data_IF_514691143500
#
_entry.id   IF_514691143500
#
_cell.length_a   1.000
_cell.length_b   1.000
_cell.length_c   1.000
_cell.angle_alpha   90.00
_cell.angle_beta   90.00
_cell.angle_gamma   90.00
#
_symmetry.space_group_name_H-M   'P 1'
#
loop_
_entity.id
_entity.type
_entity.pdbx_description
1 polymer ?
#
# COMPACT_ATOMS: atom_id res chain seq x y z
N UNK A 1 26.00 3.77 -9.23
CA UNK A 1 25.13 4.28 -10.02
C UNK A 1 23.42 2.62 -10.09
N UNK A 2 24.23 1.63 -10.36
CA UNK A 2 23.30 0.34 -10.11
C UNK A 2 22.21 -0.05 -8.62
N UNK A 3 23.21 0.41 -8.21
CA UNK A 3 22.58 0.63 -6.41
C UNK A 3 21.63 1.11 -6.10
N UNK A 4 22.07 2.54 -6.84
CA UNK A 4 20.70 3.47 -6.76
C UNK A 4 19.39 3.00 -6.92
N UNK A 5 19.20 2.37 -8.28
CA UNK A 5 18.69 2.15 -8.69
C UNK A 5 17.68 0.82 -8.31
N UNK A 6 18.58 -0.11 -7.66
CA UNK A 6 18.40 -1.50 -6.69
C UNK A 6 17.55 -1.02 -5.74
N UNK A 7 17.78 -0.05 -4.76
CA UNK A 7 17.53 1.10 -3.99
C UNK A 7 16.23 1.32 -4.15
N UNK A 8 16.19 2.16 -5.26
CA UNK A 8 14.01 2.26 -6.04
C UNK A 8 13.37 0.99 -5.92
N UNK A 9 14.10 0.40 -6.67
CA UNK A 9 12.83 -0.92 -6.55
C UNK A 9 12.66 -1.68 -5.57
N UNK A 10 13.03 -1.85 -4.22
CA UNK A 10 13.04 -2.26 -3.40
C UNK A 10 12.46 -1.46 -2.39
N UNK A 11 12.25 -0.69 -2.47
CA UNK A 11 10.97 0.44 -2.06
C UNK A 11 9.90 -0.02 -2.81
N UNK A 12 9.76 0.29 -4.03
CA UNK A 12 8.69 -0.19 -4.81
C UNK A 12 8.07 -1.76 -4.21
N UNK A 13 8.58 -2.51 -4.07
CA UNK A 13 8.40 -3.72 -3.48
C UNK A 13 7.88 -3.78 -1.63
N UNK A 14 8.77 -3.38 -0.98
CA UNK A 14 8.19 -3.21 0.15
C UNK A 14 6.69 -2.14 0.48
N UNK A 15 6.55 -1.28 -0.47
CA UNK A 15 5.02 -0.73 -0.99
C UNK A 15 4.15 -1.75 -1.58
N UNK A 16 4.11 -2.78 -2.28
CA UNK A 16 3.72 -3.77 -2.95
C UNK A 16 2.77 -4.74 -1.63
N UNK A 17 4.10 -5.14 -1.41
CA UNK A 17 3.32 -5.96 -0.18
C UNK A 17 2.59 -5.77 1.33
N UNK A 18 2.94 -4.14 1.38
CA UNK A 18 2.14 -3.28 2.49
C UNK A 18 0.70 -3.22 1.44
N UNK A 19 1.02 -3.02 -0.19
CA UNK A 19 -1.07 -3.26 -0.33
C UNK A 19 -1.59 -4.35 -0.66
N UNK A 20 -0.60 -5.45 -0.45
CA UNK A 20 -1.37 -6.58 -0.53
C UNK A 20 -1.60 -7.08 0.60
N UNK A 21 -1.12 -7.04 1.64
CA UNK A 21 -1.22 -7.22 3.69
C UNK A 21 -2.73 -6.66 3.92
N UNK A 22 -3.07 -5.44 2.81
CA UNK A 22 -4.17 -4.40 3.40
C UNK A 22 -4.98 -5.04 2.21
N UNK A 23 -5.09 -5.18 1.41
CA UNK A 23 -5.85 -5.92 0.82
C UNK A 23 -6.47 -7.31 0.81
N UNK A 24 -5.76 -8.12 1.15
CA UNK A 24 -6.53 -9.29 1.35
C UNK A 24 -6.06 -9.77 3.12
N UNK A 25 -5.43 -9.01 3.66
CA UNK A 25 -5.58 -9.43 5.01
C UNK A 25 -6.61 -8.28 5.88
N UNK A 26 -6.42 -7.23 5.72
CA UNK A 26 -6.75 -6.16 6.43
C UNK A 26 -8.45 -6.13 6.13
N UNK A 27 -8.81 -5.67 4.60
CA UNK A 27 -9.80 -5.20 3.72
C UNK A 27 -11.08 -6.47 4.59
N UNK A 28 -10.52 -7.89 3.95
CA UNK A 28 -11.56 -9.06 4.43
C UNK A 28 -11.89 -9.42 5.78
N UNK A 29 -11.07 -8.89 6.34
CA UNK A 29 -11.32 -9.34 8.14
C UNK A 29 -12.17 -8.27 8.30
N UNK A 30 -12.17 -7.02 7.95
CA UNK A 30 -12.70 -5.79 8.41
C UNK A 30 -14.45 -6.42 7.72
N UNK A 31 -14.26 -7.16 6.68
CA UNK A 31 -15.58 -7.31 5.50
C UNK A 31 -16.43 -8.23 6.67
N UNK A 32 -15.73 -8.91 7.10
CA UNK A 32 -16.51 -9.82 8.15
C UNK A 32 -16.72 -9.32 9.06
N UNK A 33 -16.17 -8.57 10.01
CA UNK A 33 -16.17 -7.92 11.05
C UNK A 33 -18.10 -7.20 10.71
N UNK A 34 -17.92 -6.64 9.55
CA UNK A 34 -19.00 -5.62 9.35
C UNK A 34 -20.17 -6.66 8.67
N UNK A 35 -20.30 -7.43 8.20
CA UNK A 35 -21.30 -8.37 7.66
C UNK A 35 -21.99 -9.64 8.73
N UNK A 36 -21.17 -10.20 9.42
CA UNK A 36 -21.37 -11.00 10.57
C UNK A 36 -22.45 -10.02 11.65
N UNK A 37 -23.78 -10.46 11.72
CA UNK A 37 -25.03 -10.14 12.35
C UNK A 37 -24.87 -10.11 14.04
N UNK A 38 -24.15 -11.49 14.19
CA UNK A 38 -23.69 -11.78 16.02
C UNK A 38 -22.19 -11.18 16.15
N UNK A 39 -21.44 -10.69 15.18
CA UNK A 39 -20.69 -9.73 15.82
C UNK A 39 -20.73 -8.10 16.24
N UNK A 40 -21.95 -7.33 15.42
CA UNK A 40 -22.48 -6.42 15.50
C UNK A 40 -22.84 -5.99 17.01
N UNK A 41 -23.19 -6.28 17.89
CA UNK A 41 -24.20 -5.75 19.27
C UNK A 41 -22.96 -5.99 20.43
N UNK A 42 -21.69 -6.56 20.04
CA UNK A 42 -20.98 -6.77 21.35
C UNK A 42 -19.42 -5.04 21.26
N UNK A 43 -19.60 -4.74 22.89
CA UNK A 43 -18.82 -3.28 22.69
C UNK A 43 -17.40 -3.63 22.32
N UNK A 44 -16.84 -4.87 22.18
CA UNK A 44 -15.65 -5.50 21.75
C UNK A 44 -15.26 -5.61 20.22
N UNK A 45 -16.43 -6.19 19.69
CA UNK A 45 -16.39 -6.05 18.40
C UNK A 45 -16.35 -4.30 17.74
N UNK A 46 -17.18 -3.35 18.28
CA UNK A 46 -16.98 -1.88 18.23
C UNK A 46 -15.58 -1.60 18.30
N UNK A 47 -14.95 -1.54 19.10
CA UNK A 47 -13.74 -1.35 19.51
C UNK A 47 -12.70 -1.89 18.82
N UNK A 48 -12.75 -3.12 17.72
CA UNK A 48 -12.08 -3.60 17.09
C UNK A 48 -11.99 -3.43 15.44
N UNK A 49 -13.49 -3.23 15.44
CA UNK A 49 -14.02 -2.46 13.64
C UNK A 49 -12.81 -1.52 13.69
N UNK A 50 -13.06 -0.46 14.97
CA UNK A 50 -12.72 0.87 14.82
C UNK A 50 -11.09 0.85 14.98
N UNK A 51 -10.20 0.41 15.57
CA UNK A 51 -9.00 -0.01 15.44
C UNK A 51 -8.61 -0.80 14.34
N UNK A 52 -9.29 -1.32 13.25
CA UNK A 52 -8.75 -2.04 12.11
C UNK A 52 -9.42 -1.17 10.76
N UNK A 53 -10.21 -0.38 11.50
CA UNK A 53 -10.34 1.20 9.93
C UNK A 53 -9.13 1.96 10.46
N UNK A 54 -9.09 2.46 11.13
CA UNK A 54 -7.84 2.94 11.95
C UNK A 54 -6.50 2.80 11.13
N UNK A 55 -6.21 1.42 11.23
CA UNK A 55 -4.85 0.41 10.85
C UNK A 55 -5.44 0.63 9.27
N UNK A 56 -6.48 0.36 8.52
CA UNK A 56 -6.91 0.05 7.48
C UNK A 56 -6.17 1.39 6.51
N UNK A 57 -6.75 2.77 7.33
CA UNK A 57 -6.07 3.88 6.95
C UNK A 57 -4.63 4.24 7.00
N UNK A 58 -4.45 4.16 7.56
CA UNK A 58 -2.84 4.74 8.57
C UNK A 58 -2.04 3.27 7.41
N UNK A 59 -2.14 2.27 6.92
CA UNK A 59 -1.61 1.94 6.11
C UNK A 59 -1.56 1.99 4.70
N UNK A 60 -3.01 2.14 4.03
CA UNK A 60 -3.55 3.42 3.10
C UNK A 60 -2.34 4.80 2.96
N UNK A 61 -2.23 5.43 3.37
CA UNK A 61 -1.85 6.27 3.70
C UNK A 61 0.09 5.96 3.60
N UNK A 62 0.47 4.86 4.20
CA UNK A 62 1.71 4.48 4.33
C UNK A 62 2.55 3.98 2.42
N UNK A 63 1.19 3.53 1.72
CA UNK A 63 1.05 2.87 0.90
C UNK A 63 1.24 3.76 -0.25
N UNK A 64 0.44 5.10 -0.23
CA UNK A 64 0.27 6.60 -1.39
C UNK A 64 1.72 7.05 -0.75
N UNK A 65 2.68 7.15 0.52
CA UNK A 65 3.53 7.97 0.63
C UNK A 65 4.55 7.03 -0.46
N UNK A 66 4.82 5.91 -0.20
CA UNK A 66 5.71 5.11 -0.80
C UNK A 66 5.66 4.90 -1.81
N UNK A 67 4.72 4.25 -2.70
CA UNK A 67 4.43 4.54 -3.92
C UNK A 67 4.42 5.84 -4.64
N UNK A 68 4.69 6.85 -4.03
CA UNK A 68 3.99 8.23 -4.84
C UNK A 68 6.31 8.34 -4.68
N UNK A 69 6.80 8.43 -3.41
CA UNK A 69 8.07 8.11 -3.26
C UNK A 69 8.71 7.65 -4.31
N UNK A 70 8.74 6.48 -4.79
CA UNK A 70 9.22 5.12 -5.49
C UNK A 70 8.86 5.36 -6.76
N UNK A 71 8.13 6.58 -7.41
CA UNK A 71 7.41 6.62 -8.97
C UNK A 71 8.83 7.82 -8.86
N UNK A 72 8.58 8.76 -7.75
CA UNK A 72 9.35 10.47 -8.14
C UNK A 72 10.89 9.68 -8.18
N UNK A 73 11.05 8.82 -7.59
CA UNK A 73 12.81 8.78 -7.20
C UNK A 73 12.90 7.57 -8.52
N UNK A 74 12.39 6.54 -8.92
CA UNK A 74 12.36 6.04 -10.26
C UNK A 74 12.59 6.72 -11.71
N UNK A 75 11.83 8.05 -11.69
CA UNK A 75 11.47 8.73 -12.68
C UNK A 75 12.73 9.06 -12.96
N UNK A 76 13.21 9.85 -11.86
CA UNK A 76 14.32 10.64 -11.26
C UNK A 76 16.10 9.69 -12.05
N UNK A 77 15.55 8.68 -11.49
CA UNK A 77 16.93 7.94 -11.98
C UNK A 77 16.95 7.56 -13.73
N UNK A 78 15.63 7.36 -13.74
CA UNK A 78 15.42 6.66 -15.45
C UNK A 78 15.30 7.89 -16.23
N UNK A 79 15.20 9.48 -15.80
CA UNK A 79 15.70 10.21 -16.87
C UNK A 79 17.47 10.15 -16.89
N UNK A 80 17.79 9.93 -15.87
CA UNK A 80 18.88 10.39 -16.14
C UNK A 80 20.07 8.72 -16.58
N UNK A 81 19.38 7.96 -16.34
CA UNK A 81 19.73 6.49 -17.01
C UNK A 81 18.17 5.81 -17.57
N UNK A 82 18.30 5.78 -18.55
CA UNK A 82 16.75 4.62 -19.22
C UNK A 82 17.33 2.88 -19.44
N UNK A 83 17.19 2.90 -17.91
CA UNK A 83 17.34 1.41 -17.41
C UNK A 83 15.96 1.13 -17.22
N UNK A 84 15.44 -0.25 -17.79
CA UNK A 84 14.44 -1.07 -17.87
C UNK A 84 13.58 -1.69 -16.31
N UNK A 85 15.07 -1.68 -15.27
CA UNK A 85 14.44 -1.82 -14.04
C UNK A 85 13.78 -0.35 -12.91
N UNK A 86 13.91 0.69 -13.55
CA UNK A 86 13.59 1.55 -13.14
C UNK A 86 11.66 2.03 -13.40
N UNK A 87 11.50 1.67 -14.84
CA UNK A 87 10.58 1.44 -15.54
C UNK A 87 9.72 0.47 -14.98
N UNK A 88 10.11 -0.67 -14.32
CA UNK A 88 9.61 -1.39 -13.75
C UNK A 88 9.14 -0.89 -12.47
N UNK A 89 9.91 0.19 -11.87
CA UNK A 89 10.13 0.21 -10.42
C UNK A 89 8.77 1.32 -10.05
N UNK A 90 8.93 2.21 -11.31
CA UNK A 90 7.72 3.30 -11.29
C UNK A 90 6.46 2.53 -11.95
N UNK A 91 6.26 1.46 -12.80
CA UNK A 91 5.31 0.79 -12.46
C UNK A 91 4.44 0.18 -11.04
N UNK A 92 5.53 -0.07 -10.81
CA UNK A 92 5.39 -1.10 -9.21
C UNK A 92 4.28 0.28 -7.75
N UNK A 93 5.54 1.16 -8.25
CA UNK A 93 4.90 2.21 -7.57
C UNK A 93 3.44 2.80 -7.47
N UNK A 94 3.13 3.36 -9.02
CA UNK A 94 2.41 3.34 -9.47
C UNK A 94 0.60 2.71 -9.21
N UNK A 95 0.94 1.28 -9.42
CA UNK A 95 -0.27 0.16 -8.83
C UNK A 95 -0.42 0.70 -7.20
N UNK A 96 1.19 0.40 -6.46
CA UNK A 96 1.14 0.68 -5.26
C UNK A 96 0.18 2.04 -4.92
N UNK A 97 0.70 2.87 -5.32
CA UNK A 97 -0.26 4.57 -4.65
C UNK A 97 -1.89 3.92 -5.27
N UNK A 98 -2.01 3.61 -6.35
CA UNK A 98 -3.53 3.21 -6.83
C UNK A 98 -3.94 2.44 -5.55
N UNK A 99 -3.92 1.30 -5.14
CA UNK A 99 -4.35 0.89 -4.21
C UNK A 99 -3.99 0.94 -2.85
N UNK A 100 -3.36 2.16 -1.97
CA UNK A 100 -3.10 2.54 -1.28
C UNK A 100 -4.48 4.62 -1.19
N UNK A 101 -4.83 4.56 -2.73
CA UNK A 101 -5.87 5.79 -2.40
C UNK A 101 -7.33 4.81 -2.90
N UNK A 102 -7.42 3.73 -3.36
CA UNK A 102 -8.64 2.82 -3.16
C UNK A 102 -9.25 2.88 -1.68
N UNK A 103 -8.44 2.91 -0.62
CA UNK A 103 -8.58 2.17 0.32
C UNK A 103 -8.76 3.61 1.17
N UNK A 104 -8.50 4.87 1.61
CA UNK A 104 -8.61 5.93 1.33
C UNK A 104 -9.95 6.98 1.12
N UNK A 105 -10.68 6.32 0.21
CA UNK A 105 -11.90 6.98 0.17
C UNK A 105 -12.95 5.65 0.19
#
# INVERSE_FOLDING_TARGET
MRTLSAIGFVISIIGLLLAFYNQFGVVPFLNDLISNADYKATELNIALRQDYENRLNLISILCVIIGVFSVLFCSFIYLKKNTRMTMIGTLVGFIVTVLGVIHLF
#
